data_IF_374606314186
#
_entry.id   IF_374606314186
#
_cell.length_a   1.000
_cell.length_b   1.000
_cell.length_c   1.000
_cell.angle_alpha   90.00
_cell.angle_beta   90.00
_cell.angle_gamma   90.00
#
_symmetry.space_group_name_H-M   'P 1'
#
loop_
_entity.id
_entity.type
_entity.pdbx_description
1 polymer ?
#
# COMPACT_ATOMS: atom_id res chain seq x y z
N UNK A 1 -10.71 -22.52 -2.51
CA UNK A 1 -10.54 -23.28 -3.90
C UNK A 1 -8.90 -24.10 -4.04
N UNK A 2 -9.19 -24.79 -4.99
CA UNK A 2 -7.95 -25.95 -4.89
C UNK A 2 -6.66 -25.04 -4.95
N UNK A 3 -5.30 -25.79 -4.28
CA UNK A 3 -4.10 -25.07 -4.07
C UNK A 3 -3.26 -26.95 -4.17
N UNK A 4 -2.01 -26.07 -4.90
CA UNK A 4 -1.39 -27.05 -5.68
C UNK A 4 0.25 -26.75 -5.28
N UNK A 5 0.45 -26.96 -4.18
CA UNK A 5 1.75 -26.72 -3.34
C UNK A 5 2.43 -27.44 -3.23
N UNK A 6 4.06 -28.01 -3.41
CA UNK A 6 4.47 -29.10 -3.15
C UNK A 6 4.68 -29.39 -1.31
N UNK A 7 5.36 -30.61 -0.97
CA UNK A 7 5.68 -31.09 0.53
C UNK A 7 6.22 -29.90 0.60
N UNK A 8 7.31 -29.98 0.63
CA UNK A 8 8.59 -28.51 0.63
C UNK A 8 7.40 -27.14 0.99
N UNK A 9 6.94 -26.92 0.19
CA UNK A 9 6.60 -25.70 0.21
C UNK A 9 5.27 -25.69 1.35
N UNK A 10 4.54 -26.32 1.63
CA UNK A 10 3.85 -26.51 2.59
C UNK A 10 4.29 -26.18 4.25
N UNK A 11 5.82 -26.60 4.19
CA UNK A 11 6.49 -26.39 5.60
C UNK A 11 7.10 -24.91 5.79
N UNK A 12 6.77 -23.86 5.06
CA UNK A 12 7.13 -22.80 4.74
C UNK A 12 6.32 -22.13 5.64
N UNK A 13 6.15 -21.28 6.82
CA UNK A 13 5.20 -20.73 7.40
C UNK A 13 3.98 -19.71 6.68
N UNK A 14 4.59 -19.20 5.87
CA UNK A 14 4.19 -17.61 4.83
C UNK A 14 3.13 -18.76 3.56
N UNK A 15 3.44 -19.88 3.03
CA UNK A 15 2.78 -20.84 2.24
C UNK A 15 1.65 -21.28 3.18
N UNK A 16 1.46 -22.02 4.26
CA UNK A 16 0.25 -22.33 5.14
C UNK A 16 -0.03 -21.34 5.44
N UNK A 17 -0.03 -19.98 5.91
CA UNK A 17 -0.98 -18.92 5.64
C UNK A 17 -1.58 -18.71 4.14
N UNK A 18 -1.12 -18.37 3.42
CA UNK A 18 -1.09 -18.69 1.94
C UNK A 18 -2.33 -19.40 1.77
N UNK A 19 -2.36 -20.45 1.90
CA UNK A 19 -2.98 -21.68 1.54
C UNK A 19 -4.38 -21.79 2.21
N UNK A 20 -3.84 -21.74 3.33
CA UNK A 20 -5.57 -21.44 4.47
C UNK A 20 -6.32 -20.11 4.21
N UNK A 21 -5.50 -19.02 3.32
CA UNK A 21 -6.29 -17.87 3.00
C UNK A 21 -7.14 -18.35 1.44
N UNK A 22 -6.44 -18.96 0.64
CA UNK A 22 -6.70 -18.82 -1.01
C UNK A 22 -7.51 -20.15 -0.81
N UNK A 23 -7.57 -21.23 -0.09
CA UNK A 23 -8.79 -22.70 -0.05
C UNK A 23 -10.23 -21.72 0.95
N UNK A 24 -10.10 -20.52 1.47
CA UNK A 24 -11.39 -19.79 1.84
C UNK A 24 -12.14 -18.53 1.01
N UNK A 25 -11.57 -18.86 0.00
CA UNK A 25 -12.19 -18.30 -1.46
C UNK A 25 -12.82 -19.19 -2.43
N UNK A 26 -14.21 -18.77 -2.07
CA UNK A 26 -15.39 -19.81 -3.55
C UNK A 26 -15.70 -18.92 -4.80
N UNK A 27 -14.32 -17.36 -4.89
CA UNK A 27 -14.52 -17.26 -5.95
C UNK A 27 -15.74 -16.29 -6.51
N UNK A 28 -16.71 -16.02 -5.81
CA UNK A 28 -17.98 -15.32 -6.08
C UNK A 28 -17.72 -13.93 -6.54
N UNK A 29 -17.09 -13.13 -6.23
CA UNK A 29 -16.82 -11.99 -7.13
C UNK A 29 -17.55 -10.60 -6.49
N UNK A 30 -18.35 -10.42 -5.09
CA UNK A 30 -18.05 -10.01 -3.72
C UNK A 30 -17.42 -8.38 -3.63
N UNK A 31 -16.49 -9.18 -3.95
CA UNK A 31 -15.19 -8.24 -3.53
C UNK A 31 -15.08 -7.21 -4.89
N UNK A 32 -15.27 -7.50 -5.77
CA UNK A 32 -15.41 -6.65 -7.10
C UNK A 32 -16.11 -5.43 -6.67
N UNK A 33 -17.62 -5.52 -6.56
CA UNK A 33 -18.12 -4.72 -6.59
C UNK A 33 -17.53 -3.29 -5.41
N UNK A 34 -16.94 -3.46 -4.63
CA UNK A 34 -16.53 -2.63 -3.87
C UNK A 34 -14.56 -2.07 -3.37
N UNK A 35 -14.27 -2.83 -4.85
CA UNK A 35 -12.85 -2.41 -5.07
C UNK A 35 -12.38 -1.27 -6.07
N UNK A 36 -12.39 -0.05 -5.26
CA UNK A 36 -12.23 1.53 -6.28
C UNK A 36 -11.26 0.79 -7.35
N UNK A 37 -10.11 0.23 -7.41
CA UNK A 37 -8.99 -0.31 -8.19
C UNK A 37 -10.07 -0.86 -10.11
N UNK A 38 -10.52 -2.13 -9.18
CA UNK A 38 -11.84 -2.73 -10.51
C UNK A 38 -12.50 -1.72 -11.04
N UNK A 39 -13.40 -1.13 -10.15
CA UNK A 39 -14.50 -0.13 -10.78
C UNK A 39 -13.60 0.85 -11.56
N UNK A 40 -12.58 0.93 -11.33
CA UNK A 40 -11.70 2.43 -12.34
C UNK A 40 -11.39 1.87 -13.85
N UNK A 41 -10.72 0.59 -13.74
CA UNK A 41 -10.00 0.10 -14.42
C UNK A 41 -10.86 -0.90 -15.35
N UNK A 42 -11.92 -1.53 -14.68
CA UNK A 42 -12.60 -2.50 -15.25
C UNK A 42 -12.01 -3.99 -15.42
N UNK A 43 -10.60 -4.02 -15.26
CA UNK A 43 -9.72 -5.02 -15.60
C UNK A 43 -9.89 -5.91 -14.03
N UNK A 44 -10.16 -7.38 -14.58
CA UNK A 44 -10.30 -8.30 -13.23
C UNK A 44 -8.98 -8.48 -12.82
N UNK A 45 -8.10 -8.42 -13.03
CA UNK A 45 -5.99 -8.48 -12.50
C UNK A 45 -6.35 -7.24 -11.44
N UNK A 46 -7.06 -6.22 -11.58
CA UNK A 46 -7.18 -5.14 -10.81
C UNK A 46 -8.07 -5.50 -9.83
N UNK A 47 -8.71 -6.11 -10.07
CA UNK A 47 -9.76 -6.72 -8.83
C UNK A 47 -9.23 -7.66 -7.52
N UNK A 48 -9.74 -7.69 -6.26
CA UNK A 48 -9.55 -8.82 -5.06
C UNK A 48 -9.11 -10.05 -5.82
N UNK A 49 -10.60 -10.54 -6.25
CA UNK A 49 -10.71 -12.18 -7.10
C UNK A 49 -9.65 -11.94 -7.93
N UNK A 50 -9.13 -11.25 -8.86
CA UNK A 50 -8.33 -11.68 -10.09
C UNK A 50 -6.48 -11.49 -9.13
N UNK A 51 -6.37 -10.59 -8.48
CA UNK A 51 -5.49 -10.91 -7.58
C UNK A 51 -5.25 -11.86 -6.63
N UNK A 52 -6.07 -12.58 -6.08
CA UNK A 52 -5.89 -13.68 -5.28
C UNK A 52 -5.57 -14.80 -6.60
N UNK A 53 -6.19 -14.68 -7.38
CA UNK A 53 -5.90 -15.82 -8.26
C UNK A 53 -4.54 -15.64 -8.95
N UNK A 54 -3.75 -14.55 -9.47
CA UNK A 54 -2.56 -13.83 -9.74
C UNK A 54 -1.50 -14.52 -8.26
N UNK A 55 -2.18 -14.58 -6.99
CA UNK A 55 -0.94 -14.86 -5.76
C UNK A 55 -0.97 -16.25 -5.81
N UNK A 56 -2.19 -16.98 -6.06
CA UNK A 56 -1.96 -18.07 -5.76
C UNK A 56 -1.19 -18.66 -7.41
N UNK A 57 -1.27 -18.15 -8.34
CA UNK A 57 0.21 -18.88 -9.61
C UNK A 57 1.42 -18.70 -9.19
N UNK A 58 1.25 -17.22 -8.72
CA UNK A 58 2.73 -16.74 -8.42
C UNK A 58 3.27 -17.35 -6.66
N UNK A 59 2.47 -17.96 -6.26
CA UNK A 59 2.86 -19.08 -4.97
C UNK A 59 2.88 -20.01 -5.72
N UNK A 60 2.76 -21.10 -6.45
CA UNK A 60 2.36 -22.11 -6.94
C UNK A 60 3.70 -22.40 -8.06
N UNK A 61 3.81 -21.11 -8.62
CA UNK A 61 5.01 -21.39 -9.65
C UNK A 61 6.37 -21.87 -8.86
N UNK A 62 7.12 -21.99 -9.97
CA UNK A 62 8.66 -22.47 -9.50
C UNK A 62 9.42 -21.34 -9.15
N UNK A 63 10.58 -21.45 -8.80
CA UNK A 63 11.39 -20.03 -8.92
C UNK A 63 11.97 -19.17 -10.28
N UNK A 64 11.78 -20.17 -11.06
CA UNK A 64 12.46 -20.34 -12.08
C UNK A 64 11.28 -20.17 -13.67
N UNK A 65 10.52 -19.64 -12.87
CA UNK A 65 8.87 -19.55 -13.96
C UNK A 65 9.04 -18.35 -14.39
N UNK A 66 8.79 -18.56 -16.19
CA UNK A 66 9.35 -17.15 -16.58
C UNK A 66 7.58 -16.65 -17.14
N UNK A 67 6.88 -16.93 -16.66
CA UNK A 67 5.62 -16.28 -16.38
C UNK A 67 4.98 -15.34 -15.25
N UNK A 68 5.76 -15.35 -14.50
CA UNK A 68 6.08 -13.99 -13.23
C UNK A 68 6.52 -13.22 -14.12
N UNK A 69 5.75 -11.97 -14.28
CA UNK A 69 6.50 -10.75 -15.05
C UNK A 69 6.05 -9.39 -13.87
N UNK A 70 6.86 -8.77 -14.41
CA UNK A 70 6.46 -7.11 -13.89
C UNK A 70 5.26 -6.93 -14.46
N UNK A 71 4.40 -7.46 -15.02
CA UNK A 71 2.62 -7.46 -15.12
C UNK A 71 1.81 -7.87 -14.18
N UNK A 72 2.47 -8.67 -13.93
CA UNK A 72 1.79 -9.22 -12.12
C UNK A 72 2.40 -8.69 -11.17
N UNK A 73 3.86 -7.60 -11.06
CA UNK A 73 3.94 -7.10 -10.31
C UNK A 73 2.81 -5.57 -10.14
N UNK A 74 2.79 -5.74 -11.29
CA UNK A 74 1.74 -3.93 -11.57
C UNK A 74 0.65 -4.45 -11.16
N UNK A 75 -0.29 -5.27 -11.33
CA UNK A 75 -1.63 -5.88 -10.69
C UNK A 75 -1.69 -5.76 -9.13
N UNK A 76 -0.63 -6.62 -8.46
CA UNK A 76 -0.86 -5.92 -6.95
C UNK A 76 0.11 -5.01 -6.81
N UNK A 77 0.91 -4.10 -7.40
CA UNK A 77 1.08 -2.58 -6.91
C UNK A 77 0.19 -1.81 -6.90
N UNK A 78 -1.00 -1.99 -7.93
CA UNK A 78 -2.44 -1.00 -8.02
C UNK A 78 -3.16 -1.27 -6.96
N UNK A 79 -3.40 -2.55 -6.10
CA UNK A 79 -4.13 -2.20 -4.28
C UNK A 79 -3.44 -1.23 -3.73
N UNK A 80 -4.63 -0.30 -3.70
CA UNK A 80 -4.97 0.63 -2.29
C UNK A 80 -4.60 -0.09 -0.67
N UNK A 81 -4.39 -1.42 -0.34
CA UNK A 81 -4.66 -1.82 1.07
C UNK A 81 -5.93 -1.48 1.32
N UNK A 82 -7.23 -0.77 0.82
CA UNK A 82 -8.08 -0.16 1.49
C UNK A 82 -8.97 -1.12 2.43
N UNK A 83 -8.83 -2.42 1.97
CA UNK A 83 -9.30 -3.50 2.61
C UNK A 83 -10.92 -3.76 2.73
N UNK A 84 -11.79 -2.83 1.67
CA UNK A 84 -12.88 -2.90 1.04
C UNK A 84 -13.51 -4.57 1.28
N UNK A 85 -12.38 -5.05 0.14
CA UNK A 85 -13.01 -6.47 -0.18
C UNK A 85 -13.28 -7.48 0.89
N UNK A 86 -12.39 -7.03 1.92
CA UNK A 86 -12.45 -8.18 3.38
C UNK A 86 -14.02 -7.83 3.63
N UNK A 87 -14.13 -6.76 4.10
CA UNK A 87 -15.44 -6.17 4.88
C UNK A 87 -17.01 -6.69 4.04
N UNK A 88 -16.56 -6.77 3.06
CA UNK A 88 -17.94 -7.64 2.32
C UNK A 88 -17.71 -8.90 1.30
N UNK A 89 -16.66 -9.63 2.24
CA UNK A 89 -16.38 -10.79 1.49
C UNK A 89 -17.40 -11.96 2.82
N UNK A 90 -18.09 -12.34 1.96
CA UNK A 90 -19.30 -13.45 2.60
C UNK A 90 -17.95 -14.74 3.59
N UNK A 91 -17.12 -15.08 2.67
CA UNK A 91 -16.14 -16.01 3.02
C UNK A 91 -15.21 -15.57 3.91
N UNK A 92 -14.89 -14.23 3.99
CA UNK A 92 -14.41 -13.97 5.66
C UNK A 92 -13.09 -14.07 5.03
N UNK A 93 -12.28 -13.78 3.81
CA UNK A 93 -11.07 -14.49 3.36
C UNK A 93 -10.26 -12.65 3.55
N UNK A 94 -9.20 -12.86 4.55
CA UNK A 94 -8.49 -12.17 5.03
C UNK A 94 -7.40 -11.78 4.06
N UNK A 95 -8.03 -11.15 2.66
CA UNK A 95 -6.68 -10.20 1.29
C UNK A 95 -6.01 -9.50 1.91
N UNK A 96 -5.68 -9.00 3.03
CA UNK A 96 -4.39 -8.30 3.10
C UNK A 96 -2.84 -9.03 3.50
N UNK A 97 -3.34 -10.11 4.19
CA UNK A 97 -2.17 -10.70 4.40
C UNK A 97 -1.84 -11.86 3.46
N UNK A 98 -2.68 -12.24 2.53
CA UNK A 98 -2.33 -13.17 1.21
C UNK A 98 -1.99 -11.59 0.23
N UNK A 99 -1.71 -10.71 0.21
CA UNK A 99 -1.49 -9.56 -0.61
C UNK A 99 0.16 -9.59 0.42
N UNK A 100 0.04 -9.26 1.36
CA UNK A 100 1.64 -9.23 2.01
C UNK A 100 2.52 -10.01 1.20
N UNK A 101 2.12 -11.47 1.71
CA UNK A 101 2.71 -12.52 0.97
C UNK A 101 3.01 -12.46 -0.32
N UNK A 102 2.35 -12.31 -1.46
CA UNK A 102 2.21 -12.01 -2.48
C UNK A 102 3.40 -10.80 -3.38
N UNK A 103 3.71 -9.90 -2.39
CA UNK A 103 4.10 -8.63 -2.43
C UNK A 103 5.29 -9.00 -2.44
N UNK A 104 5.79 -9.52 -1.63
CA UNK A 104 6.83 -10.20 -0.33
C UNK A 104 7.61 -11.23 -1.65
N UNK A 105 6.96 -12.31 -2.23
CA UNK A 105 7.39 -13.33 -3.44
C UNK A 105 7.97 -12.29 -4.32
N UNK A 106 6.44 -11.24 -5.07
CA UNK A 106 6.84 -11.09 -6.37
C UNK A 106 7.94 -10.11 -6.41
N UNK A 107 8.57 -9.26 -5.17
CA UNK A 107 9.40 -8.42 -4.95
C UNK A 107 10.79 -8.85 -5.07
N UNK A 108 11.27 -10.30 -4.89
CA UNK A 108 11.97 -11.55 -5.08
C UNK A 108 12.41 -11.82 -5.79
N UNK A 109 11.39 -12.18 -6.84
CA UNK A 109 11.34 -13.04 -8.25
C UNK A 109 11.33 -11.56 -9.35
N UNK A 110 10.73 -10.58 -9.03
CA UNK A 110 10.69 -9.86 -10.14
C UNK A 110 11.61 -8.58 -9.47
N UNK A 111 12.66 -8.00 -8.87
CA UNK A 111 13.00 -6.97 -8.60
C UNK A 111 13.07 -5.65 -9.31
N UNK A 112 12.22 -4.51 -8.72
CA UNK A 112 12.43 -3.18 -8.98
C UNK A 112 13.87 -2.38 -9.57
N UNK A 113 13.71 -1.74 -10.44
CA UNK A 113 14.46 -0.85 -10.78
C UNK A 113 14.93 -0.11 -10.10
N UNK A 114 17.03 0.24 -9.85
CA UNK A 114 17.59 0.84 -9.16
C UNK A 114 17.39 1.81 -8.81
N UNK A 115 16.72 2.77 -9.70
CA UNK A 115 16.05 4.02 -9.26
C UNK A 115 14.69 4.02 -8.62
N UNK A 116 13.78 3.19 -9.21
CA UNK A 116 12.36 2.72 -8.36
C UNK A 116 12.81 2.21 -6.74
N UNK A 117 13.87 1.54 -6.69
CA UNK A 117 14.13 1.20 -5.02
C UNK A 117 14.71 2.41 -4.56
N UNK A 118 15.76 3.57 -5.03
CA UNK A 118 16.19 4.46 -3.94
C UNK A 118 15.16 5.04 -4.77
N UNK A 119 14.16 5.50 -5.25
CA UNK A 119 12.96 6.26 -5.02
C UNK A 119 12.37 5.79 -3.70
N UNK A 120 11.93 4.89 -3.77
CA UNK A 120 10.85 4.49 -2.28
C UNK A 120 11.75 4.06 -1.10
N UNK A 121 13.13 4.15 -0.94
CA UNK A 121 13.89 4.30 0.07
C UNK A 121 13.93 6.14 0.59
N UNK A 122 14.52 6.49 -0.46
CA UNK A 122 14.06 8.22 -0.32
C UNK A 122 13.09 8.53 0.49
N UNK A 123 11.66 8.07 -0.21
CA UNK A 123 10.47 8.33 0.24
C UNK A 123 9.98 7.95 1.83
N UNK A 124 10.41 6.63 2.16
CA UNK A 124 10.31 6.10 3.63
C UNK A 124 11.14 6.97 4.13
N UNK A 125 12.62 7.30 4.29
CA UNK A 125 13.74 8.16 5.23
C UNK A 125 13.03 9.30 5.15
N UNK A 126 12.36 10.31 4.22
CA UNK A 126 12.31 11.36 3.90
C UNK A 126 10.98 11.86 4.79
N UNK A 127 9.91 11.27 4.45
CA UNK A 127 8.36 11.55 4.56
C UNK A 127 8.16 10.52 5.88
N UNK A 128 8.70 10.19 6.75
CA UNK A 128 8.46 9.27 7.98
C UNK A 128 8.88 10.00 9.00
N UNK A 129 10.16 11.28 9.26
CA UNK A 129 10.60 11.70 9.94
C UNK A 129 9.94 12.78 9.94
N UNK A 130 9.28 13.36 11.03
CA UNK A 130 8.29 15.09 11.11
C UNK A 130 9.35 16.16 10.85
N UNK A 131 10.92 15.81 11.31
CA UNK A 131 12.00 16.89 11.30
C UNK A 131 12.50 17.28 9.95
N UNK A 132 12.58 16.07 9.34
CA UNK A 132 13.51 15.67 7.85
C UNK A 132 12.50 16.06 6.97
N UNK A 133 10.87 16.11 6.80
CA UNK A 133 10.11 16.22 6.29
C UNK A 133 9.87 17.75 6.11
N UNK A 134 9.56 18.63 7.55
CA UNK A 134 9.49 20.01 7.48
C UNK A 134 10.97 20.76 7.12
N UNK A 135 12.04 19.83 7.76
CA UNK A 135 13.25 20.82 6.95
C UNK A 135 13.16 20.84 5.37
N UNK A 136 13.02 19.73 5.08
CA UNK A 136 12.74 19.64 3.19
C UNK A 136 11.98 20.41 2.63
N UNK A 137 10.04 20.85 3.38
CA UNK A 137 9.37 21.18 3.35
C UNK A 137 9.84 22.98 2.84
N UNK A 138 10.59 23.29 4.30
CA UNK A 138 10.89 24.46 4.29
C UNK A 138 12.04 24.74 3.38
N UNK A 139 13.31 24.27 2.99
CA UNK A 139 13.96 24.34 1.96
C UNK A 139 13.05 24.73 0.88
N UNK A 140 12.21 23.75 0.38
CA UNK A 140 11.31 23.98 -0.70
C UNK A 140 10.92 25.37 -0.96
N UNK A 141 10.39 25.59 -0.45
CA UNK A 141 9.65 26.90 -0.05
C UNK A 141 9.95 28.08 -0.15
N UNK A 142 11.03 28.14 0.11
CA UNK A 142 12.29 29.04 0.22
C UNK A 142 13.06 29.57 -1.33
N UNK A 143 13.42 28.22 -2.02
CA UNK A 143 13.58 28.33 -3.11
C UNK A 143 12.63 28.03 -4.30
N UNK A 144 11.19 27.79 -3.73
CA UNK A 144 10.29 28.29 -4.86
C UNK A 144 10.29 28.84 -5.94
N UNK A 145 10.97 29.91 -6.33
CA UNK A 145 11.31 30.70 -6.90
C UNK A 145 12.29 30.52 -8.45
N UNK A 146 13.11 29.33 -7.72
CA UNK A 146 14.14 28.96 -8.44
C UNK A 146 13.88 27.55 -9.56
N UNK A 147 12.67 27.09 -9.00
CA UNK A 147 12.03 25.32 -9.29
C UNK A 147 11.25 25.83 -10.55
N UNK A 148 11.61 24.49 -11.27
CA UNK A 148 11.09 24.65 -12.52
C UNK A 148 9.39 24.21 -12.78
N UNK A 149 8.27 24.93 -13.65
CA UNK A 149 7.34 25.43 -13.20
C UNK A 149 5.98 24.56 -12.72
N UNK A 150 6.54 22.88 -13.52
CA UNK A 150 5.83 22.10 -13.29
C UNK A 150 5.83 21.26 -11.44
N UNK A 151 7.22 21.49 -10.93
CA UNK A 151 7.10 21.14 -9.48
C UNK A 151 6.61 22.31 -8.71
N UNK A 152 7.16 23.63 -9.06
CA UNK A 152 6.07 24.81 -8.37
C UNK A 152 4.90 25.14 -8.33
N UNK A 153 4.44 23.92 -9.47
CA UNK A 153 2.71 23.50 -8.97
C UNK A 153 2.55 23.11 -8.12
N UNK A 154 3.15 22.30 -7.73
CA UNK A 154 2.85 20.72 -7.02
C UNK A 154 3.42 21.15 -5.69
N UNK A 155 4.30 22.12 -4.81
CA UNK A 155 4.46 22.49 -3.95
C UNK A 155 3.88 23.18 -3.06
N UNK A 156 3.31 22.85 -2.02
CA UNK A 156 2.26 22.98 -0.98
C UNK A 156 2.91 24.17 -0.65
N UNK A 157 1.49 25.42 0.04
CA UNK A 157 1.63 26.51 0.19
C UNK A 157 2.29 26.47 1.29
N UNK A 158 2.59 27.55 1.96
CA UNK A 158 3.40 28.13 3.24
C UNK A 158 2.22 27.29 4.43
N UNK A 159 2.79 26.88 5.45
CA UNK A 159 1.62 26.54 6.11
C UNK A 159 0.68 27.74 7.22
N UNK A 160 -0.27 27.64 7.28
CA UNK A 160 -1.18 28.95 7.87
C UNK A 160 -0.71 28.11 9.29
N UNK A 161 -0.22 29.20 10.27
CA UNK A 161 -0.19 28.83 12.01
C UNK A 161 -1.63 28.42 12.36
N UNK A 162 -1.31 27.63 13.28
CA UNK A 162 -2.80 26.54 14.04
C UNK A 162 -3.29 26.75 14.80
N UNK A 163 -2.54 28.14 15.59
CA UNK A 163 -2.96 28.78 17.04
C UNK A 163 -2.46 27.45 18.09
N UNK A 164 -3.00 28.26 19.19
CA UNK A 164 -3.03 27.40 20.11
C UNK A 164 -3.81 25.88 20.47
N UNK A 165 -3.49 25.03 21.07
CA UNK A 165 -4.40 23.92 21.24
C UNK A 165 -5.27 24.54 22.72
N UNK A 166 -6.49 24.09 22.91
CA UNK A 166 -7.10 24.21 24.48
C UNK A 166 -6.19 23.31 25.13
N UNK A 167 -6.20 24.28 26.28
CA UNK A 167 -5.35 23.45 27.24
C UNK A 167 -6.04 22.25 28.11
N UNK A 168 -5.17 21.64 28.14
CA UNK A 168 -5.62 19.97 28.32
C UNK A 168 -6.07 19.78 30.07
N UNK A 169 -6.14 21.21 31.11
CA UNK A 169 -6.00 21.28 32.12
C UNK A 169 -7.67 22.21 32.54
N UNK A 170 -8.15 22.61 31.28
CA UNK A 170 -8.98 23.52 31.49
C UNK A 170 -10.69 22.52 30.97
N UNK A 171 -10.89 21.45 30.65
CA UNK A 171 -11.42 20.65 29.78
C UNK A 171 -11.67 19.21 30.82
N UNK A 172 -12.43 18.90 31.02
CA UNK A 172 -12.56 17.07 31.78
C UNK A 172 -12.69 16.30 30.37
N UNK A 173 -13.12 16.27 29.21
CA UNK A 173 -12.99 15.81 28.12
C UNK A 173 -11.84 15.48 27.62
N UNK A 174 -10.61 13.98 27.58
CA UNK A 174 -9.99 14.12 27.00
C UNK A 174 -10.12 14.09 25.15
N UNK A 175 -9.24 13.64 24.31
CA UNK A 175 -9.24 13.66 22.90
C UNK A 175 -7.79 12.91 22.38
N UNK A 176 -7.72 12.23 21.24
CA UNK A 176 -6.36 12.09 21.36
C UNK A 176 -6.37 12.44 19.63
N UNK A 177 -5.54 13.30 19.86
CA UNK A 177 -4.59 13.51 18.12
C UNK A 177 -3.34 12.83 17.95
N UNK A 178 -3.94 11.92 16.71
CA UNK A 178 -2.75 11.16 15.71
C UNK A 178 -2.15 12.54 14.91
N UNK A 179 -1.11 13.37 15.01
CA UNK A 179 -0.44 13.94 14.21
C UNK A 179 0.73 14.08 13.32
N UNK A 180 0.45 12.41 12.79
CA UNK A 180 0.81 12.07 11.63
C UNK A 180 2.59 12.62 11.59
N UNK A 181 2.92 12.00 10.38
CA UNK A 181 4.26 12.27 10.02
C UNK A 181 5.06 13.35 9.54
N UNK A 182 3.88 13.70 8.26
CA UNK A 182 3.61 14.71 6.84
C UNK A 182 2.78 16.25 7.33
N UNK A 183 1.59 15.30 7.93
CA UNK A 183 0.76 16.43 8.57
C UNK A 183 0.78 17.93 8.73
N UNK A 184 1.64 17.71 10.16
CA UNK A 184 2.08 18.80 10.87
C UNK A 184 2.91 19.86 10.56
N UNK A 185 3.59 19.52 9.43
CA UNK A 185 4.51 20.13 8.20
C UNK A 185 3.71 20.95 7.28
N UNK A 186 2.49 20.37 6.79
CA UNK A 186 2.19 20.86 6.06
C UNK A 186 0.13 21.26 5.91
N UNK A 187 -0.48 20.98 7.12
CA UNK A 187 -1.75 21.32 7.18
C UNK A 187 -2.01 21.28 9.22
N UNK A 188 -1.09 22.05 9.68
CA UNK A 188 -1.25 21.62 11.78
C UNK A 188 -2.42 21.81 12.08
N UNK A 189 -3.47 22.47 11.36
CA UNK A 189 -4.94 23.25 11.74
C UNK A 189 -5.83 21.66 11.54
N UNK A 190 -5.86 21.02 11.25
CA UNK A 190 -6.45 19.63 11.42
C UNK A 190 -5.56 18.85 12.05
#
# INVERSE_FOLDING_TARGET
MQTHFTDADRQKPHIQEAERILRTCVHCGFCNATCPTYQLLGDERDGPRGRIYLMKELLESRDDDDQVTEETRLHLDRCLTCRNCETTCPSGVEYHKLLDIGRAEIDRRVPRSAAERAQRYALRKMLVDPKRFKALLALGQTFKPLVPGKLRSKMPPAPVDAGQRPDSQRHARKVLILEGCVQPGLSPNT
#
